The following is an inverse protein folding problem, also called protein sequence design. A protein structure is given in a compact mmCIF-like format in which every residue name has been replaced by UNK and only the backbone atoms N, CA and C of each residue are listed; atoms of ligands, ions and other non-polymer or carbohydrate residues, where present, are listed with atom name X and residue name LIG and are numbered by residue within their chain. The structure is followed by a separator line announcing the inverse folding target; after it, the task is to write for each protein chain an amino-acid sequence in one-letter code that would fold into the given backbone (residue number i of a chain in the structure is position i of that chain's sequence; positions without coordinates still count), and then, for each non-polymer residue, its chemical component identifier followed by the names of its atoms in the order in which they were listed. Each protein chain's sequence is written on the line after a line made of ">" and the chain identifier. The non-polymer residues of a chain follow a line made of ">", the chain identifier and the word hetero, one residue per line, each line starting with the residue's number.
data_IF_187719791299
#
_entry.id   IF_187719791299
#
_cell.length_a   1.000
_cell.length_b   1.000
_cell.length_c   1.000
_cell.angle_alpha   90.00
_cell.angle_beta   90.00
_cell.angle_gamma   90.00
#
_symmetry.space_group_name_H-M   'P 1'
#
loop_
_entity.id
_entity.type
_entity.pdbx_description
1 polymer ?
#
# COMPACT_ATOMS: atom_id res chain seq x y z
N UNK A 1 -70.00 24.69 8.42
CA UNK A 1 -69.59 25.67 8.85
C UNK A 1 -69.32 25.37 9.98
N UNK A 2 -67.30 25.09 10.33
CA UNK A 2 -67.08 25.45 11.31
C UNK A 2 -65.66 25.52 11.42
N UNK A 3 -64.81 27.18 11.43
CA UNK A 3 -63.64 27.22 11.93
C UNK A 3 -62.24 26.59 11.47
N UNK A 4 -61.48 26.89 10.05
CA UNK A 4 -59.94 27.04 9.74
C UNK A 4 -59.21 27.69 10.77
N UNK A 5 -58.56 26.54 11.66
CA UNK A 5 -57.06 27.61 12.41
C UNK A 5 -55.89 27.29 11.87
N UNK A 6 -55.50 28.39 11.34
CA UNK A 6 -54.14 28.90 10.84
C UNK A 6 -53.11 28.85 11.67
N UNK A 7 -52.48 27.94 12.25
CA UNK A 7 -50.94 27.83 12.89
C UNK A 7 -50.24 28.29 12.49
N UNK A 8 -49.33 29.58 12.28
CA UNK A 8 -47.90 29.87 11.47
C UNK A 8 -46.96 29.27 12.61
N UNK A 9 -46.14 28.95 12.33
CA UNK A 9 -44.98 28.42 13.21
C UNK A 9 -43.52 28.42 12.07
N UNK A 10 -42.80 29.15 11.99
CA UNK A 10 -41.55 29.90 12.76
C UNK A 10 -40.80 28.85 12.31
N UNK A 11 -39.97 28.73 11.90
CA UNK A 11 -38.11 28.76 11.65
C UNK A 11 -37.74 27.38 12.01
N UNK A 12 -37.08 26.71 10.51
CA UNK A 12 -35.28 26.06 10.83
C UNK A 12 -34.64 26.44 10.09
N UNK A 13 -33.75 27.08 9.68
CA UNK A 13 -32.45 27.07 8.75
C UNK A 13 -31.72 25.69 9.18
N UNK A 14 -32.19 24.68 7.75
CA UNK A 14 -31.41 23.89 8.17
C UNK A 14 -29.76 24.83 6.83
N UNK A 15 -28.77 24.65 7.69
CA UNK A 15 -27.29 25.20 6.99
C UNK A 15 -26.89 23.70 7.03
N UNK A 16 -27.40 23.40 5.27
CA UNK A 16 -26.38 22.14 4.97
C UNK A 16 -25.16 22.20 4.95
N UNK A 17 -24.26 22.15 5.35
CA UNK A 17 -23.09 21.70 5.45
C UNK A 17 -23.00 19.97 5.39
N UNK A 18 -22.75 19.55 3.99
CA UNK A 18 -22.43 18.49 4.23
C UNK A 18 -20.93 19.02 2.83
N UNK A 19 -20.32 18.90 3.68
CA UNK A 19 -18.66 19.02 3.10
C UNK A 19 -18.60 17.50 1.99
N UNK A 20 -17.91 17.54 1.31
CA UNK A 20 -17.61 17.28 0.02
C UNK A 20 -17.31 15.65 0.47
N UNK A 21 -18.12 14.64 0.16
CA UNK A 21 -17.96 13.41 -0.99
C UNK A 21 -16.95 13.62 -1.71
N UNK A 22 -16.02 12.82 -1.39
CA UNK A 22 -14.68 12.55 -1.86
C UNK A 22 -15.12 11.42 -2.54
N UNK A 23 -15.51 11.36 -3.70
CA UNK A 23 -16.18 9.60 -4.41
C UNK A 23 -14.78 8.81 -4.31
N UNK A 24 -14.76 8.12 -3.41
CA UNK A 24 -13.86 6.86 -3.65
C UNK A 24 -14.52 6.00 -4.56
N UNK A 25 -14.07 6.09 -5.48
CA UNK A 25 -13.79 5.52 -6.90
C UNK A 25 -13.08 4.73 -7.13
N UNK A 26 -12.59 3.98 -5.62
CA UNK A 26 -12.14 2.54 -5.66
C UNK A 26 -12.57 1.56 -6.16
N UNK A 27 -12.73 1.17 -7.76
CA UNK A 27 -12.85 -0.10 -8.18
C UNK A 27 -12.38 -0.77 -6.73
N UNK A 28 -13.08 -2.14 -6.72
CA UNK A 28 -12.44 -2.61 -5.76
C UNK A 28 -11.31 -3.48 -6.16
N UNK A 29 -10.39 -3.36 -6.18
CA UNK A 29 -9.26 -4.07 -5.91
C UNK A 29 -9.07 -5.94 -5.88
N UNK A 30 -9.54 -6.82 -7.01
CA UNK A 30 -8.74 -7.96 -6.29
C UNK A 30 -7.79 -8.61 -6.30
N UNK A 31 -7.19 -8.31 -5.24
CA UNK A 31 -6.09 -8.56 -5.24
C UNK A 31 -5.38 -9.96 -4.83
N UNK A 32 -6.90 -11.15 -4.60
CA UNK A 32 -6.67 -12.54 -5.03
C UNK A 32 -6.31 -12.49 -6.76
N UNK A 33 -6.83 -11.76 -7.73
CA UNK A 33 -6.31 -12.33 -9.09
C UNK A 33 -5.40 -10.96 -9.98
N UNK A 34 -4.99 -10.78 -8.29
CA UNK A 34 -3.34 -9.69 -9.26
C UNK A 34 -2.21 -11.02 -9.23
N UNK A 35 -1.38 -11.15 -10.42
CA UNK A 35 -0.49 -11.88 -11.05
C UNK A 35 1.13 -11.02 -11.39
N UNK A 36 0.80 -10.07 -11.40
CA UNK A 36 2.06 -9.08 -11.22
C UNK A 36 2.85 -9.57 -10.06
N UNK A 37 2.75 -9.62 -8.92
CA UNK A 37 3.93 -9.91 -7.97
C UNK A 37 4.20 -11.34 -8.17
N UNK A 38 5.17 -11.44 -6.90
CA UNK A 38 5.05 -12.92 -6.47
C UNK A 38 4.86 -13.28 -5.18
N UNK A 39 4.46 -14.68 -4.71
CA UNK A 39 4.21 -15.27 -3.37
C UNK A 39 4.93 -14.83 -2.70
N UNK A 40 5.04 -14.72 -1.75
CA UNK A 40 6.19 -14.49 -0.54
C UNK A 40 6.25 -15.62 0.17
N UNK A 41 7.33 -15.61 -0.03
CA UNK A 41 8.04 -16.82 0.69
C UNK A 41 9.60 -16.77 1.45
N UNK A 42 9.45 -16.75 2.92
CA UNK A 42 10.78 -15.97 3.63
C UNK A 42 12.02 -16.28 3.04
N UNK A 43 13.34 -15.95 2.58
CA UNK A 43 14.17 -16.35 2.43
C UNK A 43 14.15 -16.67 0.50
N UNK A 44 13.54 -15.84 -0.16
CA UNK A 44 13.25 -15.50 -1.34
C UNK A 44 14.17 -14.90 -1.93
N UNK A 45 15.10 -15.36 -3.15
CA UNK A 45 15.77 -14.39 -3.65
C UNK A 45 15.97 -13.87 -5.31
N UNK A 46 16.53 -12.80 -5.38
CA UNK A 46 16.55 -12.38 -6.67
C UNK A 46 18.31 -12.04 -6.80
N UNK A 47 18.57 -12.23 -8.16
CA UNK A 47 19.72 -11.40 -8.79
C UNK A 47 19.44 -10.16 -9.37
N UNK A 48 20.39 -9.55 -9.05
CA UNK A 48 19.98 -8.14 -9.77
C UNK A 48 20.56 -7.90 -10.98
N UNK A 49 19.96 -7.00 -11.64
CA UNK A 49 20.13 -7.08 -12.96
C UNK A 49 21.49 -7.00 -13.70
N UNK A 50 22.23 -6.51 -12.92
CA UNK A 50 24.07 -6.29 -13.41
C UNK A 50 24.51 -7.49 -13.35
N UNK A 51 23.82 -9.01 -12.55
CA UNK A 51 24.03 -10.15 -12.79
C UNK A 51 25.67 -9.94 -11.23
N UNK A 52 25.33 -9.09 -10.37
CA UNK A 52 26.67 -9.13 -9.79
C UNK A 52 26.55 -8.92 -8.37
N UNK A 53 25.14 -9.01 -7.56
CA UNK A 53 24.61 -9.20 -6.77
C UNK A 53 23.38 -9.90 -6.41
N UNK A 54 23.05 -11.16 -5.33
CA UNK A 54 22.03 -11.99 -4.93
C UNK A 54 21.28 -10.97 -3.51
N UNK A 55 19.85 -10.75 -3.61
CA UNK A 55 19.40 -9.85 -2.25
C UNK A 55 18.45 -11.24 -2.03
N UNK A 56 18.99 -11.53 -0.89
CA UNK A 56 17.58 -12.32 0.15
C UNK A 56 16.86 -11.74 1.34
N UNK A 57 16.01 -11.81 0.71
CA UNK A 57 14.65 -11.30 1.99
C UNK A 57 15.12 -12.15 2.80
N UNK A 58 15.43 -12.22 4.26
CA UNK A 58 15.85 -12.78 5.25
C UNK A 58 14.47 -12.97 5.95
N UNK A 59 14.07 -11.52 6.11
CA UNK A 59 12.72 -11.70 7.04
C UNK A 59 12.16 -10.42 6.67
N UNK A 60 10.81 -10.72 6.89
CA UNK A 60 9.87 -9.37 6.80
C UNK A 60 9.05 -9.38 8.28
N UNK A 61 8.53 -7.98 8.52
CA UNK A 61 7.23 -7.78 9.66
C UNK A 61 6.58 -6.84 9.44
N UNK A 62 5.18 -7.51 8.78
CA UNK A 62 4.63 -8.45 9.29
C UNK A 62 5.39 -9.67 8.03
N UNK A 63 4.60 -10.76 7.84
CA UNK A 63 5.39 -11.83 7.25
C UNK A 63 3.91 -12.42 6.97
N UNK A 64 3.51 -12.48 6.45
CA UNK A 64 4.07 -11.36 4.58
C UNK A 64 3.04 -10.35 4.97
N UNK A 65 4.59 -9.23 3.79
CA UNK A 65 4.07 -7.79 4.21
C UNK A 65 2.23 -7.19 3.69
N UNK A 66 2.28 -6.09 4.74
CA UNK A 66 1.06 -6.12 4.45
C UNK A 66 0.44 -4.45 4.26
N UNK A 67 -0.29 -4.04 3.75
CA UNK A 67 -0.32 -2.74 3.71
C UNK A 67 0.07 -1.40 4.86
N UNK A 68 0.55 -0.29 5.28
CA UNK A 68 1.18 0.07 5.99
C UNK A 68 3.04 -0.29 6.27
N UNK A 69 3.54 0.62 7.38
CA UNK A 69 4.56 0.14 7.81
C UNK A 69 5.03 -1.51 7.52
N UNK A 70 6.25 -1.39 6.70
CA UNK A 70 7.11 -2.72 6.61
C UNK A 70 8.43 -2.90 7.02
N UNK A 71 8.98 -3.81 7.68
CA UNK A 71 9.98 -3.53 7.87
C UNK A 71 11.12 -5.19 7.33
N UNK A 72 11.77 -4.65 6.82
CA UNK A 72 12.25 -5.79 6.14
C UNK A 72 14.44 -6.28 6.41
N UNK A 73 14.19 -7.18 6.48
CA UNK A 73 16.10 -7.53 6.64
C UNK A 73 16.40 -8.12 5.14
N UNK A 74 17.25 -7.73 4.65
CA UNK A 74 18.01 -7.96 3.23
C UNK A 74 19.58 -8.31 3.37
N UNK A 75 19.66 -9.53 2.99
CA UNK A 75 21.19 -9.95 2.71
C UNK A 75 21.63 -9.96 1.88
N UNK A 76 22.75 -9.02 0.97
CA UNK A 76 23.21 -9.03 -0.30
C UNK A 76 24.91 -10.32 0.06
N UNK A 77 24.77 -10.98 -1.14
CA UNK A 77 25.79 -11.21 -1.38
C UNK A 77 26.35 -11.05 -2.91
N UNK A 78 27.74 -11.50 -2.89
CA UNK A 78 28.43 -11.31 -4.32
C UNK A 78 27.50 -12.84 -5.51
N UNK A 79 27.36 -12.70 -6.54
CA UNK A 79 27.18 -13.71 -7.34
C UNK A 79 28.14 -14.53 -7.75
N UNK A 80 27.70 -15.95 -7.60
CA UNK A 80 28.81 -16.62 -7.94
C UNK A 80 29.63 -17.66 -7.10
N UNK A 81 30.41 -16.40 -6.08
CA UNK A 81 30.72 -16.54 -4.96
C UNK A 81 29.99 -16.62 -3.56
N UNK A 82 28.92 -16.15 -3.32
CA UNK A 82 28.05 -16.22 -2.36
C UNK A 82 29.06 -15.49 -1.23
N UNK A 83 29.81 -14.39 -1.49
CA UNK A 83 30.79 -13.69 -0.52
C UNK A 83 29.87 -12.77 0.01
N UNK A 84 29.90 -12.69 1.31
CA UNK A 84 29.05 -11.59 2.03
C UNK A 84 29.55 -9.91 0.96
N UNK A 85 28.52 -8.82 0.86
CA UNK A 85 28.92 -7.66 0.22
C UNK A 85 29.27 -6.52 2.06
N UNK A 86 30.68 -6.05 1.65
CA UNK A 86 30.84 -5.05 2.50
C UNK A 86 30.68 -3.84 1.98
N UNK A 87 30.60 -2.44 3.09
CA UNK A 87 31.09 -0.86 2.32
C UNK A 87 29.82 -0.54 1.25
N UNK A 88 28.75 -1.44 0.87
CA UNK A 88 27.82 -1.24 0.51
C UNK A 88 27.00 -0.02 0.58
N UNK A 89 26.80 1.11 -0.26
CA UNK A 89 25.57 2.26 -0.27
C UNK A 89 24.41 1.98 -0.80
N UNK A 90 23.14 1.33 0.12
CA UNK A 90 22.01 1.21 -0.33
C UNK A 90 20.79 1.73 -0.51
N UNK A 91 20.34 2.70 -1.82
CA UNK A 91 19.29 3.42 -1.56
C UNK A 91 18.03 2.06 -2.20
N UNK A 92 16.54 2.53 -1.49
CA UNK A 92 15.78 1.96 -1.74
C UNK A 92 14.32 2.45 -2.04
N UNK A 93 13.76 2.35 -3.05
CA UNK A 93 12.85 2.95 -3.54
C UNK A 93 11.47 1.77 -3.91
N UNK A 94 10.33 2.03 -2.83
CA UNK A 94 9.49 1.25 -2.79
C UNK A 94 8.27 1.61 -4.10
N UNK A 95 7.63 0.18 -4.68
CA UNK A 95 6.62 1.11 -5.63
C UNK A 95 5.59 -0.23 -5.54
N UNK A 96 4.78 0.83 -5.69
CA UNK A 96 3.61 0.19 -5.26
C UNK A 96 2.65 0.29 -7.03
N UNK A 97 2.85 -0.20 -7.90
CA UNK A 97 2.26 -0.20 -9.19
C UNK A 97 0.95 0.44 -9.56
N UNK A 98 0.00 0.19 -8.36
CA UNK A 98 -1.69 -0.03 -8.39
C UNK A 98 -1.99 1.58 -7.74
N UNK A 99 -1.07 2.49 -6.95
CA UNK A 99 -1.48 3.39 -6.62
C UNK A 99 0.01 4.53 -6.93
N UNK A 100 0.64 4.21 -7.81
CA UNK A 100 1.55 5.45 -8.31
C UNK A 100 2.32 5.77 -7.16
N UNK A 101 2.67 5.36 -6.15
CA UNK A 101 3.52 5.63 -5.44
C UNK A 101 5.21 5.37 -5.70
N UNK A 102 6.01 6.26 -5.55
CA UNK A 102 7.54 6.34 -5.77
C UNK A 102 8.20 6.96 -5.02
#
# INVERSE_FOLDING_TARGET
>A
MSTMRIVTALSLFAAACSSGGHGDDEQPVNCAEEMRDEDFVAGMQKTGTSGKLVFTLVQATPAPPARFDNTWVVQLTSAGAAAPVTGATMVVTPHMPDHTHT
#
